data_IF_146213395711
#
_entry.id   IF_146213395711
#
_cell.length_a   1.000
_cell.length_b   1.000
_cell.length_c   1.000
_cell.angle_alpha   90.00
_cell.angle_beta   90.00
_cell.angle_gamma   90.00
#
_symmetry.space_group_name_H-M   'P 1'
#
loop_
_entity.id
_entity.type
_entity.pdbx_description
1 polymer ?
#
# COMPACT_ATOMS: atom_id res chain seq x y z
N UNK A 1 55.35 -15.36 11.19
CA UNK A 1 54.04 -15.62 10.80
C UNK A 1 53.27 -14.35 10.83
N UNK A 2 53.22 -13.94 9.30
CA UNK A 2 52.81 -12.54 9.30
C UNK A 2 50.95 -13.07 9.42
N UNK A 3 49.79 -12.58 9.99
CA UNK A 3 48.52 -13.06 9.70
C UNK A 3 48.02 -12.04 9.20
N UNK A 4 47.76 -12.37 7.67
CA UNK A 4 47.17 -11.45 6.91
C UNK A 4 45.37 -11.72 7.58
N UNK A 5 45.04 -10.21 7.87
CA UNK A 5 43.57 -10.08 8.26
C UNK A 5 42.88 -9.69 6.90
N UNK A 6 41.95 -11.28 6.32
CA UNK A 6 40.93 -10.89 4.51
C UNK A 6 40.12 -9.82 5.86
N UNK A 7 40.26 -8.84 5.00
CA UNK A 7 39.14 -7.83 5.50
C UNK A 7 37.98 -8.26 4.32
N UNK A 8 37.06 -8.93 4.74
CA UNK A 8 35.99 -9.60 3.90
C UNK A 8 35.34 -8.24 3.75
N UNK A 9 35.22 -7.58 2.21
CA UNK A 9 34.85 -6.05 1.97
C UNK A 9 33.08 -7.18 1.40
N UNK A 10 32.25 -6.58 3.03
CA UNK A 10 31.14 -6.80 3.13
C UNK A 10 30.07 -5.70 2.19
N UNK A 11 29.74 -6.52 0.89
CA UNK A 11 28.88 -5.73 0.61
C UNK A 11 27.88 -4.63 1.41
N UNK A 12 28.17 -3.28 1.41
CA UNK A 12 27.59 -2.13 2.08
C UNK A 12 26.02 -2.31 1.93
N UNK A 13 25.73 -3.04 3.11
CA UNK A 13 24.27 -3.24 2.92
C UNK A 13 23.46 -1.67 1.97
N UNK A 14 23.12 -2.39 1.14
CA UNK A 14 22.66 -1.00 0.52
C UNK A 14 21.41 0.00 1.36
N UNK A 15 21.91 0.99 1.20
CA UNK A 15 21.03 1.98 2.21
C UNK A 15 19.86 2.38 1.34
N UNK A 16 18.68 2.39 2.02
CA UNK A 16 17.29 2.81 1.04
C UNK A 16 17.78 4.03 0.36
N UNK A 17 17.45 3.84 -0.72
CA UNK A 17 17.35 5.02 -1.44
C UNK A 17 16.33 6.44 -1.04
N UNK A 18 17.05 7.75 -0.40
CA UNK A 18 16.25 8.89 0.10
C UNK A 18 15.27 9.54 -0.78
N UNK A 19 15.53 8.90 -2.15
CA UNK A 19 14.87 9.22 -3.39
C UNK A 19 13.27 9.17 -3.26
N UNK A 20 12.71 8.28 -2.88
CA UNK A 20 11.53 7.74 -2.59
C UNK A 20 10.86 8.83 -2.04
N UNK A 21 11.25 9.67 -0.40
CA UNK A 21 11.08 10.38 0.12
C UNK A 21 9.77 11.31 -0.71
N UNK A 22 10.58 12.20 -1.88
CA UNK A 22 9.93 13.15 -2.94
C UNK A 22 8.77 12.57 -3.71
N UNK A 23 8.90 11.36 -3.54
CA UNK A 23 7.13 10.38 -4.16
C UNK A 23 6.18 10.40 -3.19
N UNK A 24 6.63 10.30 -1.92
CA UNK A 24 5.32 10.36 -1.07
C UNK A 24 4.95 11.49 -0.22
N UNK A 25 4.03 11.82 -0.12
CA UNK A 25 3.14 13.05 0.23
C UNK A 25 2.35 12.75 1.90
N UNK A 26 2.34 13.03 2.49
CA UNK A 26 1.03 13.61 3.44
C UNK A 26 -0.36 13.89 2.95
N UNK A 27 -1.25 13.35 3.03
CA UNK A 27 -2.65 13.67 3.03
C UNK A 27 -3.34 13.60 4.20
N UNK A 28 -4.18 15.20 3.86
CA UNK A 28 -4.63 15.81 5.08
C UNK A 28 -6.24 15.80 4.59
N UNK A 29 -7.00 15.11 4.53
CA UNK A 29 -8.43 14.91 4.45
C UNK A 29 -9.18 16.15 5.24
N UNK A 30 -10.04 17.45 4.60
CA UNK A 30 -11.02 18.04 5.73
C UNK A 30 -12.38 17.93 5.38
N UNK A 31 -12.66 17.40 6.73
CA UNK A 31 -13.79 16.59 7.09
C UNK A 31 -15.16 17.81 7.30
N UNK A 32 -16.07 17.77 6.98
CA UNK A 32 -16.95 18.81 7.19
C UNK A 32 -16.89 18.99 9.18
N UNK A 33 -17.36 19.88 9.76
CA UNK A 33 -17.74 19.96 11.03
C UNK A 33 -18.62 19.45 11.71
N UNK A 34 -19.41 18.70 11.03
CA UNK A 34 -20.56 17.83 11.99
C UNK A 34 -20.05 16.43 11.30
N UNK A 35 -19.09 15.92 10.99
CA UNK A 35 -18.54 14.70 11.01
C UNK A 35 -17.99 14.78 11.89
N UNK A 36 -18.21 12.98 12.44
CA UNK A 36 -17.39 12.26 13.58
C UNK A 36 -15.45 12.69 13.37
N UNK A 37 -14.84 13.05 13.66
CA UNK A 37 -13.13 12.90 13.35
C UNK A 37 -13.16 11.19 13.25
N UNK A 38 -12.26 11.15 12.25
CA UNK A 38 -11.67 9.51 12.21
C UNK A 38 -10.70 9.77 13.08
N UNK A 39 -10.38 8.20 13.40
CA UNK A 39 -9.45 7.69 14.26
C UNK A 39 -7.93 8.13 13.41
N UNK A 40 -7.81 8.02 12.17
CA UNK A 40 -6.62 8.62 11.69
C UNK A 40 -7.00 10.15 11.11
N UNK A 41 -6.55 11.33 11.30
CA UNK A 41 -7.01 12.43 10.78
C UNK A 41 -6.01 12.68 9.47
N UNK A 42 -4.78 12.25 9.11
CA UNK A 42 -4.05 12.43 8.21
C UNK A 42 -3.69 10.83 7.65
N UNK A 43 -3.41 10.53 6.43
CA UNK A 43 -2.75 9.39 5.92
C UNK A 43 -1.49 9.82 5.03
N UNK A 44 -0.80 8.94 3.86
CA UNK A 44 -0.23 9.05 2.91
C UNK A 44 -0.40 8.89 1.49
N UNK A 45 0.21 9.39 0.40
CA UNK A 45 -0.05 8.95 -0.78
C UNK A 45 1.07 8.55 -1.43
N UNK A 46 1.31 7.96 -2.26
CA UNK A 46 2.89 7.82 -3.59
C UNK A 46 2.45 7.94 -4.47
N UNK A 47 3.04 8.79 -5.42
CA UNK A 47 2.80 9.00 -6.82
C UNK A 47 3.31 8.01 -7.48
N UNK A 48 2.74 7.25 -8.45
CA UNK A 48 2.57 6.17 -9.17
C UNK A 48 2.89 6.52 -10.56
N UNK A 49 1.98 8.08 -11.36
CA UNK A 49 1.84 7.51 -12.83
C UNK A 49 2.24 9.79 -12.94
N UNK A 50 3.39 9.83 -14.10
CA UNK A 50 3.41 10.84 -14.01
C UNK A 50 2.01 11.78 -14.32
N UNK A 51 2.56 13.10 -14.12
CA UNK A 51 1.07 14.05 -14.08
C UNK A 51 0.64 14.22 -12.68
N UNK A 52 1.11 14.13 -11.76
CA UNK A 52 0.64 14.64 -10.55
C UNK A 52 0.03 13.17 -9.81
N UNK A 53 -0.33 12.25 -10.68
CA UNK A 53 -1.20 11.02 -10.15
C UNK A 53 -0.14 10.17 -8.83
N UNK A 54 -1.72 10.18 -7.60
CA UNK A 54 -0.96 9.92 -6.61
C UNK A 54 -1.90 8.47 -6.08
N UNK A 55 -1.68 7.31 -5.54
CA UNK A 55 -2.52 6.34 -5.03
C UNK A 55 -2.61 6.29 -3.54
N UNK A 56 -3.08 5.99 -2.75
CA UNK A 56 -3.76 6.08 -1.22
C UNK A 56 -4.71 5.15 -0.68
N UNK A 57 -4.83 4.96 0.07
CA UNK A 57 -6.20 4.20 0.70
C UNK A 57 -7.58 5.06 0.59
N UNK A 58 -8.65 3.97 -0.03
CA UNK A 58 -9.88 4.63 -0.02
C UNK A 58 -10.40 5.21 1.53
N UNK A 59 -10.09 4.66 2.43
CA UNK A 59 -10.52 5.05 3.78
C UNK A 59 -9.78 6.47 4.28
N UNK A 60 -8.46 6.05 3.72
CA UNK A 60 -7.81 7.65 4.24
C UNK A 60 -8.65 9.31 3.25
N UNK A 61 -9.33 8.49 2.90
CA UNK A 61 -10.31 10.07 1.42
C UNK A 61 -11.50 9.99 2.41
N UNK A 62 -12.00 8.70 2.94
CA UNK A 62 -13.37 8.56 3.21
C UNK A 62 -14.13 9.38 3.00
N UNK A 63 -15.21 10.03 3.54
CA UNK A 63 -16.39 10.89 2.77
C UNK A 63 -15.58 12.17 2.69
N UNK A 64 -14.02 12.90 2.53
CA UNK A 64 -13.77 13.97 2.58
C UNK A 64 -14.42 14.56 1.50
N UNK A 65 -14.61 15.57 1.07
CA UNK A 65 -14.94 16.61 -0.31
C UNK A 65 -13.48 17.09 -0.71
N UNK A 66 -13.40 17.38 0.45
CA UNK A 66 -11.82 18.13 -0.06
C UNK A 66 -10.55 17.71 0.44
N UNK A 67 -9.08 17.73 -0.51
CA UNK A 67 -7.92 16.97 -0.03
C UNK A 67 -6.87 17.77 -0.38
N UNK A 68 -6.25 18.14 0.65
CA UNK A 68 -4.74 18.60 1.02
C UNK A 68 -3.97 17.72 1.12
N UNK A 69 -2.66 17.67 -0.01
CA UNK A 69 -1.09 16.89 0.11
C UNK A 69 -0.59 18.14 0.80
N UNK A 70 0.44 17.83 2.22
CA UNK A 70 1.63 18.18 2.70
C UNK A 70 2.59 17.52 1.56
N UNK A 71 3.58 17.92 0.76
CA UNK A 71 4.57 17.66 0.06
C UNK A 71 5.94 17.60 1.37
N UNK A 72 7.12 16.55 0.67
CA UNK A 72 8.78 16.59 1.59
C UNK A 72 9.16 17.88 1.73
N UNK A 73 9.00 19.09 1.03
CA UNK A 73 9.70 20.45 1.40
C UNK A 73 8.18 20.98 2.13
N UNK A 74 7.65 20.75 2.67
CA UNK A 74 6.33 20.95 3.56
C UNK A 74 5.44 21.78 2.92
N UNK A 75 5.53 22.17 1.23
CA UNK A 75 4.37 23.07 0.80
C UNK A 75 3.34 22.22 0.94
N UNK A 76 2.18 23.38 1.10
CA UNK A 76 0.53 22.38 0.79
C UNK A 76 -0.27 22.60 -0.47
N UNK A 77 -0.71 21.37 -1.00
CA UNK A 77 -1.37 21.89 -2.47
C UNK A 77 -3.06 20.96 -1.92
N UNK A 78 -3.80 21.77 -2.91
CA UNK A 78 -5.21 20.75 -3.01
C UNK A 78 -4.67 19.76 -3.89
N UNK A 79 -5.99 18.61 -3.77
CA UNK A 79 -5.45 17.68 -4.46
C UNK A 79 -6.75 17.15 -4.63
N UNK A 80 -7.44 16.87 -6.47
CA UNK A 80 -8.47 16.52 -6.86
C UNK A 80 -8.29 14.56 -6.54
N UNK A 81 -9.62 14.42 -5.85
CA UNK A 81 -9.83 12.62 -6.43
C UNK A 81 -10.56 12.31 -7.84
N UNK A 82 -9.85 11.57 -7.94
CA UNK A 82 -10.18 11.46 -9.25
C UNK A 82 -10.92 9.53 -9.07
N UNK A 83 -10.70 8.82 -8.54
CA UNK A 83 -11.70 7.55 -7.89
C UNK A 83 -11.70 6.74 -6.94
N UNK A 84 -12.61 6.22 -6.03
CA UNK A 84 -11.94 5.46 -5.33
C UNK A 84 -12.62 3.83 -5.95
N UNK A 85 -11.80 3.10 -5.08
CA UNK A 85 -12.21 1.93 -5.25
C UNK A 85 -12.29 1.23 -3.75
N UNK A 86 -13.82 1.17 -3.16
CA UNK A 86 -13.85 0.42 -1.79
C UNK A 86 -13.59 -1.15 -1.58
N UNK A 87 -13.69 -1.92 -2.64
CA UNK A 87 -13.76 -3.17 -2.67
C UNK A 87 -12.01 -3.47 -2.40
N UNK A 88 -11.13 -3.26 -3.08
CA UNK A 88 -9.80 -2.75 -3.11
C UNK A 88 -8.86 -2.09 -1.83
N UNK A 89 -10.00 -0.70 -1.29
CA UNK A 89 -9.41 0.04 -0.12
C UNK A 89 -8.48 0.71 -1.28
N UNK A 90 -8.29 1.23 -2.44
CA UNK A 90 -7.57 1.65 -3.35
C UNK A 90 -8.37 3.29 -3.75
N UNK A 91 -7.39 3.79 -3.40
CA UNK A 91 -8.05 5.56 -4.19
C UNK A 91 -6.57 6.10 -5.55
N UNK A 92 -7.04 7.21 -6.09
CA UNK A 92 -6.30 7.49 -7.29
C UNK A 92 -6.80 9.14 -6.65
N UNK A 93 -6.13 10.16 -6.56
CA UNK A 93 -5.82 11.60 -6.27
C UNK A 93 -4.79 12.23 -7.16
N UNK A 94 -4.42 13.52 -7.87
CA UNK A 94 -4.00 14.15 -8.34
C UNK A 94 -3.63 15.45 -7.83
N UNK A 95 -1.93 16.21 -8.21
CA UNK A 95 -1.91 17.19 -7.77
C UNK A 95 -1.65 18.06 -8.99
N UNK A 96 -1.30 19.19 -8.45
CA UNK A 96 -1.57 19.93 -9.96
C UNK A 96 0.63 20.65 -10.22
N UNK A 97 1.05 19.61 -9.75
CA UNK A 97 2.80 19.40 -10.62
C UNK A 97 2.98 18.04 -10.20
N UNK A 98 4.24 17.97 -11.19
CA UNK A 98 5.00 16.32 -11.15
C UNK A 98 5.28 16.35 -10.08
N UNK A 99 5.37 14.93 -9.64
CA UNK A 99 6.16 14.47 -8.53
C UNK A 99 7.26 13.41 -9.02
N UNK A 100 8.30 13.12 -8.17
CA UNK A 100 8.67 11.99 -8.82
C UNK A 100 8.21 10.90 -8.52
N UNK A 101 8.20 9.56 -9.68
CA UNK A 101 7.69 8.12 -9.54
C UNK A 101 8.77 7.10 -9.16
N UNK A 102 8.28 6.61 -8.40
CA UNK A 102 9.54 5.81 -8.11
C UNK A 102 9.58 4.52 -9.14
N UNK A 103 10.80 4.29 -9.30
CA UNK A 103 10.87 2.82 -10.31
C UNK A 103 9.77 1.75 -9.65
N UNK A 104 8.93 1.25 -10.83
CA UNK A 104 8.27 -0.13 -10.36
C UNK A 104 9.06 -1.22 -9.81
N UNK A 105 8.88 -1.83 -8.84
CA UNK A 105 10.03 -3.18 -8.56
C UNK A 105 9.35 -4.53 -8.97
N UNK A 106 9.89 -5.34 -9.16
CA UNK A 106 9.18 -6.79 -9.41
C UNK A 106 8.37 -7.22 -8.19
N UNK A 107 8.06 -8.44 -8.06
CA UNK A 107 6.87 -9.13 -7.09
C UNK A 107 8.28 -9.43 -6.31
N UNK A 108 8.42 -8.99 -4.65
CA UNK A 108 9.53 -9.39 -3.81
C UNK A 108 9.14 -10.96 -3.23
N UNK A 109 10.36 -11.12 -3.32
CA UNK A 109 10.38 -12.87 -2.61
C UNK A 109 10.40 -12.95 -0.91
N UNK A 110 10.15 -14.03 -1.01
CA UNK A 110 9.96 -14.00 1.06
C UNK A 110 10.97 -13.73 1.40
N UNK A 111 11.50 -13.43 2.53
CA UNK A 111 12.65 -13.05 3.18
C UNK A 111 13.47 -11.46 2.55
N UNK A 112 12.82 -11.13 1.94
CA UNK A 112 13.29 -9.85 0.99
C UNK A 112 13.24 -8.67 1.50
N UNK A 113 14.13 -8.17 1.78
CA UNK A 113 13.97 -6.86 2.76
C UNK A 113 13.44 -5.78 1.39
N UNK A 114 12.49 -4.88 2.72
CA UNK A 114 11.31 -3.79 2.30
C UNK A 114 11.25 -2.80 3.92
N UNK A 115 11.09 -1.50 3.18
CA UNK A 115 11.18 -0.70 4.07
C UNK A 115 9.40 0.18 3.25
N UNK A 116 8.46 0.28 4.90
CA UNK A 116 7.58 1.11 4.67
C UNK A 116 7.61 2.75 4.60
N UNK A 117 7.35 3.50 3.86
CA UNK A 117 7.25 4.93 3.91
C UNK A 117 6.28 5.69 3.70
N UNK A 118 5.81 6.39 4.96
CA UNK A 118 4.48 7.09 5.22
C UNK A 118 4.63 8.55 6.48
N UNK A 119 3.40 9.26 6.41
CA UNK A 119 3.70 9.61 7.64
C UNK A 119 2.95 9.06 8.52
N UNK A 120 3.81 8.92 9.26
CA UNK A 120 3.27 7.79 10.93
C UNK A 120 2.76 8.70 12.23
N UNK A 121 1.43 8.91 12.65
CA UNK A 121 1.10 9.63 13.56
C UNK A 121 0.93 11.33 13.41
N UNK A 122 1.12 11.34 11.98
CA UNK A 122 1.15 13.04 11.37
C UNK A 122 2.82 13.30 11.96
N UNK A 123 3.51 12.55 12.35
CA UNK A 123 4.71 13.59 12.50
C UNK A 123 5.71 13.60 11.50
N UNK A 124 5.33 13.91 10.28
CA UNK A 124 5.94 14.26 8.74
C UNK A 124 6.43 12.75 8.68
N UNK A 125 7.34 12.39 7.51
CA UNK A 125 7.65 11.33 6.53
C UNK A 125 8.92 10.40 7.22
N UNK A 126 8.21 9.00 8.06
CA UNK A 126 9.38 8.28 8.26
C UNK A 126 9.09 7.38 7.96
N UNK A 127 10.45 6.32 7.68
CA UNK A 127 10.92 4.97 7.01
C UNK A 127 11.00 4.10 8.31
N UNK A 128 10.20 3.04 8.25
CA UNK A 128 10.71 1.80 8.80
C UNK A 128 10.88 0.63 7.69
N UNK A 129 11.70 -0.25 8.57
CA UNK A 129 12.06 -1.34 7.27
C UNK A 129 12.19 -2.84 7.89
N UNK A 130 11.93 -4.46 7.34
CA UNK A 130 11.34 -5.10 7.63
C UNK A 130 12.05 -6.13 6.60
N UNK A 131 11.44 -7.53 6.45
CA UNK A 131 10.72 -8.01 5.80
C UNK A 131 10.19 -8.88 5.04
N UNK A 132 9.76 -9.31 3.79
CA UNK A 132 8.15 -9.74 3.28
C UNK A 132 8.37 -11.42 4.16
N UNK A 133 7.48 -11.25 5.08
CA UNK A 133 6.61 -12.13 5.18
C UNK A 133 5.93 -13.59 4.75
N UNK A 134 5.17 -12.41 3.89
CA UNK A 134 4.57 -13.74 2.71
C UNK A 134 3.90 -12.84 1.58
N UNK A 135 3.49 -13.32 0.39
CA UNK A 135 3.26 -12.73 -0.40
C UNK A 135 1.38 -13.43 -1.28
N UNK A 136 0.83 -12.63 -1.68
CA UNK A 136 -0.54 -13.21 -2.07
C UNK A 136 -1.41 -14.04 -1.12
N UNK A 137 -1.20 -12.92 0.46
CA UNK A 137 -2.48 -12.84 1.36
C UNK A 137 -3.63 -12.18 0.87
N UNK A 138 -4.88 -13.24 0.58
CA UNK A 138 -6.36 -12.91 0.96
C UNK A 138 -6.92 -13.30 1.89
N UNK A 139 -8.24 -13.65 2.15
CA UNK A 139 -9.17 -13.70 2.92
C UNK A 139 -8.45 -13.59 4.55
N UNK A 140 -7.82 -12.31 4.47
CA UNK A 140 -7.82 -11.59 6.25
C UNK A 140 -8.87 -10.89 6.22
N UNK A 141 -9.93 -10.47 5.48
CA UNK A 141 -10.78 -9.83 6.05
C UNK A 141 -11.30 -8.32 5.93
N UNK A 142 -10.40 -7.81 5.58
CA UNK A 142 -10.13 -6.20 5.64
C UNK A 142 -10.94 -5.50 4.47
N UNK A 143 -10.58 -6.52 3.15
CA UNK A 143 -11.09 -5.67 1.89
C UNK A 143 -11.49 -6.79 0.98
N UNK A 144 -12.61 -6.50 0.77
CA UNK A 144 -13.42 -8.00 -0.51
C UNK A 144 -12.94 -8.53 -1.57
N UNK A 145 -11.70 -7.54 -2.14
CA UNK A 145 -10.95 -7.89 -3.08
C UNK A 145 -9.52 -7.56 -2.47
N UNK A 146 -8.62 -8.49 -2.14
CA UNK A 146 -7.02 -8.78 -1.51
C UNK A 146 -6.24 -9.00 -2.58
N UNK A 147 -5.46 -8.73 -2.37
CA UNK A 147 -3.82 -9.43 -2.64
C UNK A 147 -2.78 -8.50 -1.84
N UNK A 148 -2.38 -8.89 -0.70
CA UNK A 148 -1.77 -8.49 -0.35
C UNK A 148 -0.15 -8.86 -0.04
N UNK A 149 0.57 -8.29 0.48
CA UNK A 149 2.14 -8.52 0.60
C UNK A 149 2.29 -8.29 2.19
N UNK A 150 2.36 -9.42 3.01
CA UNK A 150 2.43 -9.04 4.86
C UNK A 150 4.28 -9.20 4.67
N UNK A 151 4.35 -7.77 5.80
CA UNK A 151 5.70 -7.36 6.32
C UNK A 151 5.88 -7.06 8.06
N UNK A 152 7.07 -7.31 8.13
CA UNK A 152 7.03 -6.84 9.65
C UNK A 152 7.28 -5.85 9.92
N UNK A 153 7.90 -5.09 8.89
CA UNK A 153 8.17 -3.51 8.77
C UNK A 153 6.85 -2.88 9.24
N UNK A 154 7.62 -1.84 10.67
CA UNK A 154 6.29 -1.48 10.96
C UNK A 154 5.67 -0.77 10.61
N UNK A 155 4.38 -0.39 10.54
CA UNK A 155 3.62 0.75 9.86
C UNK A 155 2.16 0.68 11.32
N UNK A 156 1.92 2.16 11.35
CA UNK A 156 1.27 2.66 12.23
C UNK A 156 -0.08 3.79 11.40
N UNK A 157 -0.37 3.97 12.44
CA UNK A 157 -1.90 4.90 12.11
C UNK A 157 -0.74 6.44 11.21
N UNK A 158 -1.42 6.93 10.41
CA UNK A 158 -0.98 7.93 9.02
C UNK A 158 -0.15 7.17 7.97
N UNK A 159 0.28 6.00 8.39
CA UNK A 159 1.04 5.38 7.34
C UNK A 159 0.29 4.84 5.95
N UNK A 160 -0.90 4.82 6.10
CA UNK A 160 -2.02 4.06 5.36
C UNK A 160 -1.65 4.52 4.04
N UNK A 161 -1.40 3.95 2.61
CA UNK A 161 -1.49 5.25 1.41
C UNK A 161 0.17 5.40 0.97
N UNK A 162 0.97 4.81 1.75
CA UNK A 162 1.91 5.16 1.81
C UNK A 162 2.63 3.98 0.88
N UNK A 163 4.30 3.97 1.08
CA UNK A 163 4.82 3.03 -0.45
C UNK A 163 5.56 2.26 0.00
N UNK A 164 5.41 0.72 -0.07
CA UNK A 164 6.46 -0.34 0.62
C UNK A 164 7.47 -0.56 -0.82
N UNK A 165 8.93 -0.15 -0.52
CA UNK A 165 9.85 -0.32 -1.30
C UNK A 165 10.78 -1.30 -0.96
N UNK A 166 11.47 -1.95 -2.30
CA UNK A 166 12.40 -2.53 -2.10
C UNK A 166 13.60 -1.86 -1.90
N UNK A 167 15.10 -3.17 -1.60
CA UNK A 167 15.98 -2.27 -0.51
C UNK A 167 16.36 -1.44 -1.64
N UNK A 168 16.45 -1.41 -3.07
CA UNK A 168 16.55 -0.33 -3.78
C UNK A 168 15.81 0.88 -3.91
N UNK A 169 14.78 1.02 -3.07
CA UNK A 169 13.99 2.21 -3.32
C UNK A 169 12.30 1.91 -4.50
N UNK A 170 12.47 1.03 -5.06
CA UNK A 170 11.32 0.78 -5.80
C UNK A 170 10.58 0.42 -5.30
N UNK A 171 9.53 0.88 -5.95
CA UNK A 171 7.93 0.46 -5.39
C UNK A 171 7.77 -0.62 -5.75
N UNK A 172 6.95 -1.50 -4.56
CA UNK A 172 6.69 -2.74 -4.36
C UNK A 172 5.17 -2.59 -3.76
N UNK A 173 4.38 -2.43 -3.26
CA UNK A 173 3.35 -2.46 -2.51
C UNK A 173 2.62 -0.65 -1.77
N UNK A 174 1.60 -0.64 -2.01
CA UNK A 174 0.77 0.14 -1.66
C UNK A 174 0.53 -0.23 0.20
N UNK A 175 1.20 0.42 1.32
CA UNK A 175 1.31 0.43 2.55
C UNK A 175 -0.86 0.29 2.90
N UNK A 176 -1.41 -0.50 3.57
CA UNK A 176 -2.57 -0.16 3.40
C UNK A 176 -3.24 -0.43 4.88
N UNK A 177 -2.75 -1.56 5.93
CA UNK A 177 -3.48 -2.22 7.31
C UNK A 177 -2.42 -2.68 8.08
N UNK A 178 -2.50 -2.57 9.30
CA UNK A 178 -2.18 -3.26 10.32
C UNK A 178 -2.95 -4.24 11.51
N UNK A 179 -3.00 -5.63 11.03
CA UNK A 179 -3.50 -6.70 12.23
C UNK A 179 -3.58 -6.26 13.55
N UNK A 180 -4.46 -5.72 14.05
CA UNK A 180 -4.91 -5.44 15.12
C UNK A 180 -6.04 -5.77 15.75
N UNK A 181 -6.39 -7.32 16.15
CA UNK A 181 -7.56 -7.73 16.81
C UNK A 181 -8.27 -6.76 17.84
N UNK A 182 -7.76 -5.74 18.80
CA UNK A 182 -8.04 -5.49 20.36
C UNK A 182 -6.27 -4.43 20.63
N UNK A 183 -5.63 -4.47 20.00
CA UNK A 183 -4.93 -2.82 20.94
C UNK A 183 -3.85 -2.53 19.37
N UNK A 184 -3.78 -0.86 19.62
CA UNK A 184 -3.46 -0.13 18.41
C UNK A 184 -2.32 -0.30 18.69
N UNK A 185 -1.15 -1.52 19.12
CA UNK A 185 0.00 -1.68 19.12
C UNK A 185 0.62 -2.60 18.12
N UNK A 186 1.30 -2.07 16.95
CA UNK A 186 2.12 -3.15 16.59
C UNK A 186 2.52 -4.25 16.89
N UNK A 187 2.36 -5.69 15.99
CA UNK A 187 2.76 -6.91 16.82
C UNK A 187 3.48 -7.57 15.43
N UNK A 188 4.05 -6.67 14.47
CA UNK A 188 4.79 -7.03 13.41
C UNK A 188 4.51 -8.00 12.29
N UNK A 189 2.68 -8.40 12.07
CA UNK A 189 1.72 -8.22 11.15
C UNK A 189 1.14 -6.99 10.34
N UNK A 190 2.22 -6.75 9.24
CA UNK A 190 1.60 -5.23 8.65
C UNK A 190 1.05 -6.09 6.97
N UNK A 191 0.39 -5.26 6.57
CA UNK A 191 -0.23 -5.17 5.39
C UNK A 191 0.12 -4.40 4.17
N UNK A 192 0.60 -4.57 3.08
CA UNK A 192 0.36 -3.73 1.55
C UNK A 192 -0.03 -4.32 0.59
N UNK A 193 -0.90 -3.54 -0.40
CA UNK A 193 -1.59 -3.90 -1.51
C UNK A 193 -0.75 -3.89 -2.20
N UNK A 194 -0.59 -5.22 -2.93
CA UNK A 194 0.38 -5.70 -4.10
C UNK A 194 0.65 -4.23 -5.45
N UNK A 195 1.23 -4.20 -5.51
CA UNK A 195 2.22 -3.69 -6.48
C UNK A 195 1.30 -3.77 -7.82
N UNK A 196 0.96 -4.60 -7.95
CA UNK A 196 -0.12 -5.61 -9.28
C UNK A 196 -1.31 -4.97 -9.26
N UNK A 197 -1.68 -5.17 -7.89
CA UNK A 197 -3.07 -5.34 -7.81
C UNK A 197 -3.02 -3.05 -8.21
N UNK A 198 -2.32 -2.80 -7.17
CA UNK A 198 -2.14 -1.16 -7.24
C UNK A 198 -2.95 -0.83 -8.74
N UNK A 199 -1.93 -1.11 -9.37
CA UNK A 199 -1.64 -0.75 -10.76
C UNK A 199 -2.67 -0.72 -12.03
N UNK A 200 -3.11 -1.92 -11.68
CA UNK A 200 -4.42 -2.38 -11.92
C UNK A 200 -5.57 -1.62 -11.85
N UNK A 201 -6.13 -0.90 -10.71
CA UNK A 201 -7.38 -0.28 -10.26
C UNK A 201 -6.94 1.19 -10.44
N UNK A 202 -5.98 1.60 -10.34
CA UNK A 202 -4.73 3.33 -11.02
C UNK A 202 -5.46 3.48 -12.20
N UNK A 203 -5.11 2.14 -13.17
CA UNK A 203 -5.60 2.13 -14.71
C UNK A 203 -6.85 2.68 -14.65
N UNK A 204 -7.91 1.50 -14.31
CA UNK A 204 -9.20 1.75 -14.47
C UNK A 204 -9.77 3.16 -13.93
N UNK A 205 -9.60 3.49 -12.55
CA UNK A 205 -9.92 4.94 -12.01
C UNK A 205 -9.29 5.99 -12.72
N UNK A 206 -8.18 6.45 -13.39
CA UNK A 206 -7.68 7.15 -14.36
C UNK A 206 -8.45 7.29 -15.62
N UNK A 207 -8.89 5.93 -16.03
CA UNK A 207 -9.15 6.34 -17.02
C UNK A 207 -10.88 6.36 -17.31
N UNK A 208 -11.41 5.86 -16.34
CA UNK A 208 -12.92 5.67 -16.06
C UNK A 208 -13.22 6.41 -14.87
N UNK A 209 -12.68 7.22 -13.89
CA UNK A 209 -13.15 7.71 -12.53
C UNK A 209 -13.48 6.13 -11.86
N UNK A 210 -13.77 4.94 -11.75
CA UNK A 210 -14.09 3.46 -11.48
C UNK A 210 -13.35 2.31 -12.04
N UNK A 211 -13.70 0.85 -10.92
CA UNK A 211 -12.98 0.16 -11.40
C UNK A 211 -14.16 -0.53 -11.90
N UNK A 212 -14.09 -1.19 -12.98
CA UNK A 212 -14.96 -2.12 -14.11
C UNK A 212 -14.47 -3.79 -13.80
N UNK A 213 -15.57 -4.28 -12.76
CA UNK A 213 -15.57 -5.56 -12.29
C UNK A 213 -16.66 -5.93 -13.41
N UNK A 214 -16.21 -7.16 -13.74
CA UNK A 214 -17.44 -8.32 -14.38
C UNK A 214 -17.95 -9.22 -13.43
N UNK A 215 -19.26 -9.67 -13.85
CA UNK A 215 -19.75 -10.39 -12.75
C UNK A 215 -19.80 -11.96 -13.65
N UNK A 216 -19.30 -12.59 -12.90
CA UNK A 216 -18.73 -14.30 -13.79
C UNK A 216 -20.07 -15.26 -13.59
N UNK A 217 -21.22 -14.69 -12.50
CA UNK A 217 -22.41 -15.83 -12.18
C UNK A 217 -21.93 -16.63 -11.27
N UNK A 218 -20.79 -16.52 -10.85
CA UNK A 218 -20.30 -17.74 -10.25
C UNK A 218 -19.58 -17.46 -8.74
N UNK A 219 -20.38 -18.39 -7.89
CA UNK A 219 -20.03 -18.70 -6.56
C UNK A 219 -18.95 -19.82 -6.51
N UNK A 220 -18.08 -19.39 -5.89
CA UNK A 220 -16.91 -20.09 -5.69
C UNK A 220 -16.57 -19.89 -4.32
N UNK A 221 -15.82 -21.32 -3.30
CA UNK A 221 -15.58 -21.85 -2.01
C UNK A 221 -14.57 -22.47 -2.38
N UNK A 222 -13.76 -21.98 -1.07
CA UNK A 222 -12.24 -23.06 -1.01
C UNK A 222 -12.26 -24.28 -1.14
N UNK A 223 -11.68 -25.31 -1.33
CA UNK A 223 -11.51 -26.64 -1.32
C UNK A 223 -11.96 -26.98 0.24
N UNK A 224 -12.29 -27.82 0.98
CA UNK A 224 -12.22 -28.63 2.51
C UNK A 224 -10.31 -29.20 2.07
N UNK A 225 -10.02 -29.15 3.16
CA UNK A 225 -9.05 -29.92 3.96
C UNK A 225 -8.60 -31.78 2.93
N UNK A 226 -10.03 -31.93 3.28
CA UNK A 226 -10.14 -33.30 2.57
C UNK A 226 -10.07 -33.47 1.19
N UNK A 227 -10.35 -32.82 0.20
CA UNK A 227 -10.59 -32.23 -1.30
C UNK A 227 -9.09 -31.52 -1.65
N UNK A 228 -8.48 -30.70 -1.05
CA UNK A 228 -7.26 -30.45 -0.77
C UNK A 228 -5.96 -31.34 -1.43
N UNK A 229 -6.17 -32.66 -0.72
CA UNK A 229 -5.41 -33.88 -0.72
C UNK A 229 -5.28 -34.48 -2.22
N UNK A 230 -6.33 -34.15 -3.05
CA UNK A 230 -6.19 -34.80 -4.35
C UNK A 230 -7.07 -33.84 -5.45
N UNK A 231 -7.24 -32.40 -4.74
CA UNK A 231 -7.54 -31.71 -6.35
C UNK A 231 -6.83 -30.29 -5.80
N UNK A 232 -7.07 -29.43 -7.31
CA UNK A 232 -6.20 -28.20 -6.99
C UNK A 232 -7.45 -27.34 -7.30
N UNK A 233 -7.46 -26.12 -6.86
CA UNK A 233 -8.33 -24.84 -7.41
C UNK A 233 -9.68 -24.70 -6.36
N UNK A 234 -10.49 -23.98 -7.02
CA UNK A 234 -11.95 -23.70 -6.34
C UNK A 234 -12.84 -24.60 -6.62
N UNK A 235 -13.76 -25.03 -5.42
CA UNK A 235 -15.68 -25.45 -6.04
C UNK A 235 -16.55 -24.43 -6.33
N UNK A 236 -16.98 -25.04 -7.30
CA UNK A 236 -18.39 -24.12 -8.23
C UNK A 236 -19.20 -24.33 -7.43
N UNK A 237 -19.87 -23.52 -6.17
CA UNK A 237 -21.38 -24.20 -5.71
C UNK A 237 -22.55 -23.43 -6.16
N UNK A 238 -22.47 -22.34 -6.84
CA UNK A 238 -23.57 -21.98 -7.65
C UNK A 238 -23.43 -21.48 -8.79
N UNK A 239 -23.85 -21.19 -9.53
CA UNK A 239 -24.06 -20.77 -11.50
C UNK A 239 -24.87 -19.91 -11.29
N UNK A 240 -24.98 -18.79 -11.66
CA UNK A 240 -26.13 -17.94 -11.28
C UNK A 240 -26.05 -17.06 -13.01
N UNK A 241 -27.27 -16.97 -13.87
CA UNK A 241 -27.38 -17.15 -15.47
C UNK A 241 -27.09 -15.38 -15.09
#
# INVERSE_FOLDING_TARGET
>A
AVLALLVLDQPAARAFSPDVLASVVSVLPEWPATAPRPEEPEGSAVAVLAGGYLATNAHVLGGAKRIRVRLHDGRLMDAEIIGRDGPTDIALIRVGIDLPVPEMGPEPALAAPVCAVGNAFGLDLSVTCGVVSAIHRTGTGFNPVEDFIQTDAAINPGGSGGALVDARGRLVGLVSAIFTKRSDANIGVNFAASLRLVMRVVADLKEHGRVRRGKSGLRVEDLTDGERASLAGARIVRVTP
#
